data_IF_085539445016
#
_entry.id   IF_085539445016
#
_cell.length_a   1.000
_cell.length_b   1.000
_cell.length_c   1.000
_cell.angle_alpha   90.00
_cell.angle_beta   90.00
_cell.angle_gamma   90.00
#
_symmetry.space_group_name_H-M   'P 1'
#
loop_
_entity.id
_entity.type
_entity.pdbx_description
1 polymer ?
#
# COMPACT_ATOMS: atom_id res chain seq x y z
N UNK A 1 11.89 -12.79 -34.66
CA UNK A 1 11.03 -12.59 -33.19
C UNK A 1 10.06 -11.49 -33.12
N UNK A 2 11.04 -9.81 -33.88
CA UNK A 2 9.75 -9.13 -33.39
C UNK A 2 8.71 -8.83 -34.34
N UNK A 3 8.32 -9.89 -35.41
CA UNK A 3 7.14 -9.78 -36.13
C UNK A 3 6.09 -10.76 -35.45
N UNK A 4 6.38 -11.57 -34.31
CA UNK A 4 5.47 -12.09 -33.33
C UNK A 4 4.40 -11.54 -33.00
N UNK A 5 3.00 -11.99 -33.11
CA UNK A 5 2.29 -10.93 -32.51
C UNK A 5 2.39 -11.16 -30.96
N UNK A 6 2.40 -12.05 -30.09
CA UNK A 6 3.23 -11.80 -28.60
C UNK A 6 3.92 -10.71 -28.31
N UNK A 7 5.08 -10.42 -28.92
CA UNK A 7 6.05 -9.58 -29.21
C UNK A 7 5.42 -8.27 -29.16
N UNK A 8 4.63 -7.60 -30.52
CA UNK A 8 3.90 -6.69 -30.81
C UNK A 8 2.91 -6.34 -29.77
N UNK A 9 2.07 -7.09 -29.06
CA UNK A 9 1.25 -7.11 -28.36
C UNK A 9 2.11 -6.76 -26.83
N UNK A 10 3.05 -7.61 -26.49
CA UNK A 10 3.85 -6.98 -25.39
C UNK A 10 4.30 -5.40 -25.67
N UNK A 11 4.92 -5.16 -26.42
CA UNK A 11 5.48 -3.80 -26.96
C UNK A 11 4.65 -2.75 -26.85
N UNK A 12 3.16 -3.23 -27.24
CA UNK A 12 1.86 -1.92 -27.13
C UNK A 12 1.41 -1.89 -25.56
N UNK A 13 1.54 -2.54 -25.05
CA UNK A 13 1.28 -3.21 -23.43
C UNK A 13 2.42 -2.32 -22.51
N UNK A 14 3.47 -2.60 -22.66
CA UNK A 14 4.50 -1.73 -22.50
C UNK A 14 4.55 -0.36 -22.75
N UNK A 15 4.27 0.27 -23.82
CA UNK A 15 4.15 1.80 -23.91
C UNK A 15 2.99 2.29 -23.26
N UNK A 16 1.64 1.14 -23.12
CA UNK A 16 0.66 2.17 -22.63
C UNK A 16 1.27 2.71 -21.10
N UNK A 17 1.86 1.51 -20.88
CA UNK A 17 2.00 1.36 -19.07
C UNK A 17 2.99 2.26 -18.73
N UNK A 18 3.89 2.05 -19.45
CA UNK A 18 5.07 3.63 -19.32
C UNK A 18 4.80 4.88 -19.68
N UNK A 19 3.66 5.13 -20.78
CA UNK A 19 3.45 6.30 -21.13
C UNK A 19 2.71 6.71 -20.22
N UNK A 20 1.43 6.09 -19.69
CA UNK A 20 0.93 7.14 -18.47
C UNK A 20 1.34 7.12 -17.40
N UNK A 21 2.73 5.99 -16.84
CA UNK A 21 3.59 6.18 -15.80
C UNK A 21 4.26 7.59 -15.78
N UNK A 22 4.69 8.03 -17.02
CA UNK A 22 5.42 9.15 -17.44
C UNK A 22 4.49 10.45 -17.51
N UNK A 23 3.73 10.22 -18.14
CA UNK A 23 2.79 11.59 -17.84
C UNK A 23 2.37 12.11 -16.50
N UNK A 24 1.95 10.79 -15.50
CA UNK A 24 2.34 10.50 -14.13
C UNK A 24 2.93 12.06 -13.51
N UNK A 25 4.21 11.25 -13.78
CA UNK A 25 5.78 11.56 -13.14
C UNK A 25 5.64 13.12 -13.73
N UNK A 26 5.61 13.42 -15.09
CA UNK A 26 6.21 14.68 -15.12
C UNK A 26 4.65 15.35 -14.50
N UNK A 27 3.62 15.39 -14.73
CA UNK A 27 2.49 16.29 -14.45
C UNK A 27 2.97 16.37 -12.31
N UNK A 28 3.47 15.50 -11.98
CA UNK A 28 3.28 15.52 -10.74
C UNK A 28 4.88 16.85 -10.29
N UNK A 29 6.10 16.60 -10.69
CA UNK A 29 6.65 17.60 -11.11
C UNK A 29 6.66 18.75 -11.50
N UNK A 30 5.97 18.64 -12.47
CA UNK A 30 5.65 20.47 -12.46
C UNK A 30 4.68 20.66 -11.57
N UNK A 31 3.72 20.19 -10.68
CA UNK A 31 3.19 20.65 -9.48
C UNK A 31 3.78 20.36 -7.98
N UNK A 32 5.09 19.94 -8.04
CA UNK A 32 5.61 19.32 -6.73
C UNK A 32 5.29 20.44 -5.83
N UNK A 33 5.53 21.96 -6.10
CA UNK A 33 5.27 22.77 -4.98
C UNK A 33 3.92 22.61 -4.19
N UNK A 34 2.60 22.70 -5.57
CA UNK A 34 1.59 22.82 -4.33
C UNK A 34 0.99 21.84 -3.97
N UNK A 35 1.33 20.33 -4.37
CA UNK A 35 1.46 18.94 -4.38
C UNK A 35 1.50 18.75 -2.57
N UNK A 36 3.05 19.29 -2.43
CA UNK A 36 3.83 19.76 -1.15
C UNK A 36 3.08 20.85 -0.40
N UNK A 37 2.70 21.59 -0.52
CA UNK A 37 1.86 22.45 0.21
C UNK A 37 0.45 21.79 0.98
N UNK A 38 0.04 21.04 -0.01
CA UNK A 38 -1.50 20.91 0.65
C UNK A 38 -1.80 19.37 1.23
N UNK A 39 -0.68 18.29 0.55
CA UNK A 39 -0.28 17.02 1.22
C UNK A 39 0.27 17.26 2.30
N UNK A 40 1.62 17.87 2.49
CA UNK A 40 2.65 18.16 3.48
C UNK A 40 1.36 18.78 4.84
N UNK A 41 0.58 19.62 4.82
CA UNK A 41 -0.37 20.82 5.14
C UNK A 41 -1.42 19.28 5.98
N UNK A 42 -2.12 18.31 5.34
CA UNK A 42 -2.91 17.10 5.35
C UNK A 42 -1.92 16.78 6.59
N UNK A 43 -1.01 15.91 6.14
CA UNK A 43 -0.15 14.86 6.89
C UNK A 43 0.22 15.46 7.92
N UNK A 44 0.30 16.52 8.07
CA UNK A 44 1.09 17.50 9.04
C UNK A 44 0.02 17.43 10.22
N UNK A 45 -0.76 18.44 9.91
CA UNK A 45 -2.44 18.03 10.90
C UNK A 45 -2.93 16.76 11.30
N UNK A 46 -2.95 15.77 10.05
CA UNK A 46 -3.59 14.22 10.70
C UNK A 46 -2.26 13.73 9.91
N UNK A 47 -1.16 12.73 11.01
CA UNK A 47 -0.32 12.42 10.45
C UNK A 47 -0.42 10.61 10.31
N UNK A 48 -1.74 10.39 11.04
CA UNK A 48 -2.24 9.20 10.56
C UNK A 48 -3.06 8.43 9.40
N UNK A 49 -3.27 9.90 8.29
CA UNK A 49 -3.73 9.32 6.72
C UNK A 49 -2.48 9.17 5.97
N UNK A 50 -1.39 8.65 6.51
CA UNK A 50 -0.46 7.99 6.02
C UNK A 50 -0.52 6.77 6.08
N UNK A 51 -1.00 6.05 7.19
CA UNK A 51 -1.14 5.13 7.52
C UNK A 51 -2.48 4.22 6.62
N UNK A 52 -3.49 5.18 6.33
CA UNK A 52 -4.77 5.07 5.60
C UNK A 52 -4.01 4.51 4.38
N UNK A 53 -2.92 5.73 3.90
CA UNK A 53 -2.88 5.44 2.29
C UNK A 53 -1.90 4.25 1.96
N UNK A 54 -0.87 4.00 2.65
CA UNK A 54 0.01 3.15 2.57
C UNK A 54 -1.06 1.43 2.97
N UNK A 55 -2.16 1.61 3.58
CA UNK A 55 -2.86 0.59 3.89
C UNK A 55 -3.46 0.14 2.59
N UNK A 56 -4.35 1.37 1.41
CA UNK A 56 -4.79 0.86 0.40
C UNK A 56 -3.69 0.87 -0.64
N UNK A 57 -2.17 1.56 -0.90
CA UNK A 57 -1.72 0.79 -1.27
C UNK A 57 -1.05 -0.24 -1.25
N UNK A 58 -0.49 -0.65 -0.18
CA UNK A 58 -0.61 -2.54 0.03
C UNK A 58 -1.52 -3.38 -0.65
N UNK A 59 -2.35 -2.91 0.16
CA UNK A 59 -3.71 -4.03 -0.49
C UNK A 59 -4.04 -4.15 -2.47
N UNK A 60 -3.09 -2.45 -2.87
CA UNK A 60 -2.78 -2.71 -4.68
C UNK A 60 -1.81 -2.99 -5.54
N UNK A 61 -0.93 -2.52 -4.83
CA UNK A 61 0.45 -3.22 -5.18
C UNK A 61 0.71 -4.63 -4.76
N UNK A 62 0.01 -5.57 -3.91
CA UNK A 62 0.34 -6.57 -3.23
C UNK A 62 2.05 -7.19 -2.64
N UNK A 63 2.31 -6.14 -2.14
CA UNK A 63 3.90 -6.25 -2.09
C UNK A 63 3.85 -5.18 -1.19
N UNK A 64 4.10 -5.76 0.55
CA UNK A 64 4.95 -4.93 1.05
C UNK A 64 6.44 -3.70 1.01
N UNK A 65 7.70 -4.19 0.12
CA UNK A 65 8.48 -3.88 -0.10
C UNK A 65 8.17 -2.74 -1.40
N UNK A 66 7.32 -3.20 -2.30
CA UNK A 66 6.97 -2.18 -3.67
C UNK A 66 6.15 -0.82 -3.14
N UNK A 67 5.10 -1.24 -1.96
CA UNK A 67 4.38 -0.25 -1.20
C UNK A 67 5.56 1.07 -0.68
N UNK A 68 6.09 0.28 -0.02
CA UNK A 68 7.43 1.15 1.24
C UNK A 68 8.19 1.68 -0.03
N UNK A 69 8.63 0.95 -1.12
CA UNK A 69 9.32 1.79 -1.76
C UNK A 69 9.23 2.66 -2.90
N UNK A 70 7.67 2.41 -3.37
CA UNK A 70 6.99 3.44 -4.03
C UNK A 70 6.94 5.13 -3.31
N UNK A 71 6.02 4.75 -1.86
CA UNK A 71 5.45 5.76 -1.38
C UNK A 71 6.23 6.35 -0.13
N UNK A 72 7.28 5.64 0.27
CA UNK A 72 7.81 6.23 1.95
C UNK A 72 8.40 7.24 1.43
N UNK A 73 9.68 6.98 0.16
CA UNK A 73 10.46 8.55 0.03
C UNK A 73 9.22 9.56 -0.55
N UNK A 74 8.44 9.29 -0.98
CA UNK A 74 7.55 10.22 -1.55
C UNK A 74 7.12 10.92 0.15
N UNK A 75 6.39 10.25 0.98
CA UNK A 75 5.82 10.74 2.01
C UNK A 75 7.09 12.23 2.82
N UNK A 76 8.26 10.99 2.69
CA UNK A 76 9.43 11.96 3.71
C UNK A 76 10.06 13.38 2.67
N UNK A 77 9.61 13.51 1.86
CA UNK A 77 9.96 14.71 0.62
C UNK A 77 8.69 15.59 1.04
N UNK A 78 7.60 15.05 1.43
CA UNK A 78 6.28 16.06 1.63
C UNK A 78 6.65 16.53 2.96
N UNK A 79 7.64 16.63 3.98
CA UNK A 79 7.68 16.74 5.39
C UNK A 79 7.08 15.86 6.27
N UNK A 80 6.78 14.55 6.09
CA UNK A 80 6.32 13.87 7.12
C UNK A 80 7.22 13.57 7.94
N UNK A 81 7.04 13.38 9.26
CA UNK A 81 8.42 13.40 10.21
C UNK A 81 8.74 11.66 10.17
N UNK A 82 10.07 11.36 10.68
CA UNK A 82 10.61 9.80 10.95
C UNK A 82 9.54 9.31 11.39
N UNK A 83 9.09 9.75 12.74
CA UNK A 83 8.07 9.31 13.70
C UNK A 83 7.20 8.95 13.05
N UNK A 84 6.22 9.55 12.18
CA UNK A 84 5.26 9.10 11.14
C UNK A 84 5.24 8.17 10.23
N UNK A 85 6.12 8.06 9.74
CA UNK A 85 6.54 7.48 8.55
C UNK A 85 7.21 6.02 9.28
N UNK A 86 7.44 5.57 10.55
CA UNK A 86 7.88 4.10 11.27
C UNK A 86 6.65 3.89 12.11
N UNK A 87 5.71 4.81 12.64
CA UNK A 87 4.66 4.38 12.79
C UNK A 87 3.49 4.03 12.26
N UNK A 88 3.37 4.61 10.85
CA UNK A 88 2.90 4.53 9.56
C UNK A 88 2.98 2.92 9.01
N UNK A 89 4.56 2.26 9.39
CA UNK A 89 4.88 1.47 8.63
C UNK A 89 3.95 0.04 8.41
N UNK A 90 3.30 -0.48 9.45
CA UNK A 90 3.17 -1.56 9.80
C UNK A 90 1.85 -1.78 8.94
N UNK A 91 0.93 -0.82 8.32
CA UNK A 91 0.30 -0.27 7.32
C UNK A 91 0.46 -1.20 5.92
N UNK A 92 1.92 -1.48 5.69
CA UNK A 92 2.33 -1.80 4.20
C UNK A 92 2.11 -3.24 4.09
N UNK A 93 1.50 -3.43 5.22
CA UNK A 93 1.39 -5.26 5.27
C UNK A 93 0.17 -5.71 5.20
N UNK A 94 -0.58 -4.80 4.62
CA UNK A 94 -2.25 -4.77 4.20
C UNK A 94 -2.64 -5.82 3.26
N UNK A 95 -1.82 -6.69 2.84
CA UNK A 95 -1.53 -7.90 1.70
C UNK A 95 -2.85 -9.08 1.95
N UNK A 96 -3.39 -8.92 2.96
CA UNK A 96 -4.61 -9.65 2.99
C UNK A 96 -5.85 -9.03 2.60
N UNK A 97 -6.36 -7.97 2.54
CA UNK A 97 -7.76 -7.36 2.47
C UNK A 97 -8.38 -7.92 1.12
N UNK A 98 -7.48 -7.87 -0.40
CA UNK A 98 -8.43 -9.22 -0.83
C UNK A 98 -7.75 -10.32 -0.59
N UNK A 99 -8.93 -11.36 -1.46
CA UNK A 99 -8.75 -12.67 -1.05
C UNK A 99 -7.65 -13.74 -1.91
N UNK A 100 -6.73 -12.85 -2.74
CA UNK A 100 -5.90 -13.24 -3.90
C UNK A 100 -4.55 -13.55 -3.09
N UNK A 101 -4.01 -13.35 -1.59
CA UNK A 101 -2.80 -13.36 -1.54
C UNK A 101 -2.31 -14.90 -1.11
N UNK A 102 -1.22 -15.19 -1.54
CA UNK A 102 -0.82 -17.23 -1.86
C UNK A 102 -0.98 -17.98 -0.43
N UNK A 103 -0.17 -16.76 0.36
CA UNK A 103 -0.25 -17.45 1.24
C UNK A 103 -1.44 -17.38 2.59
N UNK A 104 -2.32 -16.65 2.07
CA UNK A 104 -4.34 -16.50 2.79
C UNK A 104 -4.68 -17.57 2.13
N UNK A 105 -4.84 -17.95 1.42
CA UNK A 105 -5.18 -19.10 -0.19
C UNK A 105 -4.73 -20.76 0.33
N UNK A 106 -3.56 -20.51 1.17
CA UNK A 106 -2.68 -21.65 1.53
C UNK A 106 -2.90 -21.87 2.82
N UNK A 107 -3.54 -20.82 3.54
CA UNK A 107 -3.98 -20.82 5.21
C UNK A 107 -5.39 -21.36 5.10
N UNK A 108 -6.39 -21.27 4.27
CA UNK A 108 -7.64 -21.64 3.93
C UNK A 108 -7.32 -22.90 3.57
N UNK A 109 -6.70 -23.52 2.55
CA UNK A 109 -6.48 -24.82 2.19
C UNK A 109 -5.88 -25.89 2.90
N UNK A 110 -5.15 -25.53 4.03
CA UNK A 110 -4.12 -26.37 5.23
C UNK A 110 -5.63 -26.29 6.41
N UNK A 111 -6.52 -25.99 6.69
CA UNK A 111 -7.27 -25.17 7.54
C UNK A 111 -8.14 -26.78 7.50
N UNK A 112 -7.86 -28.22 8.28
CA UNK A 112 -9.28 -28.91 8.58
C UNK A 112 -10.08 -28.32 9.16
N UNK A 113 -10.24 -27.35 10.16
CA UNK A 113 -10.74 -27.19 11.17
C UNK A 113 -12.15 -26.39 10.36
N UNK A 114 -12.09 -25.78 9.16
CA UNK A 114 -12.75 -25.09 8.76
C UNK A 114 -13.30 -23.68 9.07
N UNK A 115 -12.04 -22.77 10.08
CA UNK A 115 -12.27 -22.00 10.92
C UNK A 115 -12.11 -20.75 10.02
N UNK A 116 -11.00 -20.91 8.71
CA UNK A 116 -10.40 -19.96 7.93
C UNK A 116 -11.10 -20.21 6.66
N UNK A 117 -12.31 -19.35 6.29
CA UNK A 117 -12.82 -19.46 4.87
C UNK A 117 -13.04 -18.28 3.84
N UNK A 118 -12.86 -18.37 2.67
CA UNK A 118 -13.38 -17.13 1.44
C UNK A 118 -14.86 -17.04 1.34
N UNK A 119 -15.81 -16.53 1.90
CA UNK A 119 -17.43 -16.43 1.37
C UNK A 119 -17.53 -16.09 0.20
N UNK A 120 -18.97 -15.03 -0.04
CA UNK A 120 -19.09 -14.90 -0.98
C UNK A 120 -18.94 -13.54 -1.66
N UNK A 121 -18.43 -12.49 -0.73
CA UNK A 121 -18.04 -11.82 -1.39
C UNK A 121 -16.63 -11.28 -1.43
N UNK A 122 -16.17 -10.21 -1.70
CA UNK A 122 -14.34 -9.99 -1.99
C UNK A 122 -13.64 -9.84 -0.49
N UNK A 123 -14.54 -8.87 0.64
CA UNK A 123 -14.11 -8.56 1.60
C UNK A 123 -14.65 -9.44 2.65
N UNK A 124 -15.35 -10.73 2.38
CA UNK A 124 -15.87 -11.44 2.75
C UNK A 124 -14.60 -12.67 3.49
N UNK A 125 -14.17 -12.61 3.80
CA UNK A 125 -12.97 -13.91 4.89
C UNK A 125 -12.52 -13.49 5.87
N UNK A 126 -11.89 -14.52 6.56
CA UNK A 126 -11.65 -14.97 7.94
C UNK A 126 -10.60 -13.85 8.38
N UNK A 127 -9.69 -13.61 7.57
CA UNK A 127 -8.27 -13.00 7.60
C UNK A 127 -8.75 -11.23 7.82
N UNK A 128 -9.79 -10.69 7.26
CA UNK A 128 -10.25 -9.44 6.97
C UNK A 128 -9.59 -8.68 8.63
N UNK A 129 -10.72 -8.64 9.62
CA UNK A 129 -11.19 -8.53 10.68
C UNK A 129 -9.98 -8.66 11.44
N UNK A 130 -9.48 -9.65 11.51
CA UNK A 130 -8.35 -9.87 13.03
C UNK A 130 -6.97 -8.79 11.99
N UNK A 131 -6.88 -9.13 11.35
CA UNK A 131 -5.96 -8.06 9.99
C UNK A 131 -5.85 -7.01 10.04
N UNK A 132 -6.76 -6.08 9.52
CA UNK A 132 -7.41 -4.50 10.22
C UNK A 132 -7.47 -4.44 11.52
N UNK A 133 -7.64 -5.14 12.71
CA UNK A 133 -7.40 -4.52 13.88
C UNK A 133 -5.73 -4.95 14.61
N UNK A 134 -5.15 -5.99 13.66
CA UNK A 134 -4.03 -5.94 14.26
C UNK A 134 -2.96 -4.67 13.55
N UNK A 135 -3.22 -4.43 12.00
CA UNK A 135 -2.46 -3.06 11.62
C UNK A 135 -3.11 -1.74 12.43
N UNK A 136 -4.19 -1.69 12.80
CA UNK A 136 -4.72 -0.08 13.73
C UNK A 136 -4.21 -0.57 14.68
N UNK A 137 -3.89 -1.43 15.82
CA UNK A 137 -3.22 -1.87 16.97
C UNK A 137 -1.83 -1.06 16.74
N UNK A 138 -1.00 -1.76 15.98
CA UNK A 138 0.27 -1.78 15.62
C UNK A 138 0.81 0.09 14.91
N UNK A 139 0.11 0.43 14.21
CA UNK A 139 -0.12 2.12 14.22
C UNK A 139 -0.29 2.71 15.31
N UNK A 140 -1.13 2.74 15.94
CA UNK A 140 -1.67 2.96 16.66
C UNK A 140 -0.30 2.93 18.11
N UNK A 141 -0.14 2.17 18.73
CA UNK A 141 0.70 1.65 19.62
C UNK A 141 2.35 2.42 18.76
N UNK A 142 2.52 2.42 17.59
CA UNK A 142 3.76 2.89 16.91
C UNK A 142 3.74 4.35 17.03
N UNK A 143 2.40 5.15 17.39
CA UNK A 143 2.71 6.89 17.26
C UNK A 143 2.91 6.92 18.89
N UNK A 144 2.25 6.04 19.88
CA UNK A 144 2.28 6.04 21.35
C UNK A 144 3.98 6.03 21.71
N UNK A 145 4.32 4.28 21.48
CA UNK A 145 5.76 4.01 21.70
C UNK A 145 6.81 4.96 21.19
N UNK A 146 6.73 5.20 19.64
CA UNK A 146 7.47 6.41 19.09
C UNK A 146 7.35 7.74 19.74
N UNK A 147 6.28 8.43 20.36
CA UNK A 147 6.38 9.67 20.95
C UNK A 147 6.45 10.07 22.33
N UNK A 148 7.15 8.54 22.99
CA UNK A 148 7.76 8.37 24.45
C UNK A 148 9.46 8.28 23.53
N UNK A 149 9.71 7.80 23.32
CA UNK A 149 11.53 7.08 22.87
C UNK A 149 11.68 8.25 21.40
N UNK A 150 11.13 9.29 20.98
CA UNK A 150 11.93 9.73 19.85
C UNK A 150 11.08 10.66 20.36
#
# INVERSE_FOLDING_TARGET
MLNASTFKSGMSACVCVLGVAWLGDTFVKAHISDIQTVAGDLLHNYPWLLAVVLFFAATLLYSQAATTKALMPAALMLGVSPLTAIASFAAVSALFVLPTYPTLLAAVEMDDTGSTRIGKYVFNHAFLIPGVIAITLCVILGFIFGGIML
#
